data_IF_027272588329
#
_entry.id   IF_027272588329
#
_cell.length_a   1.000
_cell.length_b   1.000
_cell.length_c   1.000
_cell.angle_alpha   90.00
_cell.angle_beta   90.00
_cell.angle_gamma   90.00
#
_symmetry.space_group_name_H-M   'P 1'
#
loop_
_entity.id
_entity.type
_entity.pdbx_description
1 polymer ?
#
# COMPACT_ATOMS: atom_id res chain seq x y z
N UNK A 1 18.09 -4.88 -5.15
CA UNK A 1 16.77 -5.17 -5.10
C UNK A 1 15.73 -4.45 -6.55
N UNK A 2 14.54 -4.56 -6.05
CA UNK A 2 13.47 -3.65 -6.78
C UNK A 2 12.82 -2.79 -5.82
N UNK A 3 12.28 -1.73 -6.20
CA UNK A 3 12.00 -0.68 -4.98
C UNK A 3 10.82 -0.18 -6.08
N UNK A 4 9.84 0.69 -5.61
CA UNK A 4 8.92 1.86 -5.62
C UNK A 4 9.20 2.82 -7.01
N UNK A 5 10.40 2.98 -6.63
CA UNK A 5 11.12 4.40 -7.22
C UNK A 5 11.47 3.74 -8.90
N UNK A 6 11.65 2.10 -9.02
CA UNK A 6 11.84 1.72 -10.03
C UNK A 6 10.92 1.70 -11.18
N UNK A 7 9.51 1.92 -10.63
CA UNK A 7 8.30 1.92 -11.38
C UNK A 7 8.28 3.28 -12.71
N UNK A 8 8.14 3.08 -13.71
CA UNK A 8 8.20 3.94 -14.49
C UNK A 8 7.75 3.45 -16.02
N UNK A 9 8.04 4.53 -17.02
CA UNK A 9 8.39 4.15 -18.40
C UNK A 9 9.12 3.54 -18.79
N UNK A 10 9.46 2.80 -19.60
CA UNK A 10 10.90 2.06 -19.87
C UNK A 10 10.97 2.14 -21.54
N UNK A 11 12.12 2.70 -22.72
CA UNK A 11 12.19 2.33 -23.57
C UNK A 11 13.34 1.49 -24.03
N UNK A 12 12.45 0.09 -24.59
CA UNK A 12 13.30 -0.65 -25.74
C UNK A 12 13.64 -0.24 -26.82
N UNK A 13 14.91 -0.25 -27.16
CA UNK A 13 15.58 0.33 -28.37
C UNK A 13 16.34 -0.62 -29.33
N UNK A 14 16.18 -1.27 -30.71
CA UNK A 14 16.64 -2.27 -31.00
C UNK A 14 17.49 -1.97 -32.63
N UNK A 15 18.13 -1.87 -32.80
CA UNK A 15 19.05 -1.26 -34.29
C UNK A 15 19.96 -2.68 -34.42
N UNK A 16 20.09 -2.79 -36.02
CA UNK A 16 21.35 -2.98 -36.65
C UNK A 16 21.80 -2.41 -37.58
N UNK A 17 21.55 -1.04 -37.23
CA UNK A 17 22.08 -0.38 -38.21
C UNK A 17 21.87 0.11 -39.98
N UNK A 18 21.27 -0.90 -40.32
CA UNK A 18 20.88 -0.80 -41.72
C UNK A 18 19.07 -0.23 -41.82
N UNK A 19 18.67 -0.30 -41.31
CA UNK A 19 17.77 0.58 -41.17
C UNK A 19 17.00 1.44 -39.98
N UNK A 20 15.86 2.45 -39.65
CA UNK A 20 15.42 2.83 -38.92
C UNK A 20 15.21 1.72 -37.68
N UNK A 21 15.45 2.23 -36.99
CA UNK A 21 15.78 0.98 -35.04
C UNK A 21 14.12 0.59 -34.92
N UNK A 22 13.95 -0.39 -34.22
CA UNK A 22 12.23 -0.72 -33.71
C UNK A 22 12.49 0.01 -32.08
N UNK A 23 11.57 0.33 -31.48
CA UNK A 23 11.39 0.76 -30.52
C UNK A 23 10.25 0.73 -29.62
N UNK A 24 10.09 0.31 -28.55
CA UNK A 24 8.91 0.00 -28.04
C UNK A 24 8.83 0.40 -25.96
N UNK A 25 8.48 1.69 -25.80
CA UNK A 25 7.68 1.95 -24.78
C UNK A 25 7.06 0.89 -23.78
N UNK A 26 7.94 0.40 -23.08
CA UNK A 26 6.99 -0.49 -21.85
C UNK A 26 6.84 0.28 -20.14
N UNK A 27 5.86 0.38 -20.18
CA UNK A 27 5.14 0.43 -18.30
C UNK A 27 5.52 -0.13 -17.37
N UNK A 28 6.37 -0.20 -16.67
CA UNK A 28 6.40 -1.03 -14.93
C UNK A 28 5.39 -0.71 -13.85
N UNK A 29 5.20 -1.53 -13.49
CA UNK A 29 4.14 -0.55 -11.71
C UNK A 29 4.99 -1.56 -11.43
N UNK A 30 5.44 -1.11 -10.07
CA UNK A 30 5.84 -1.59 -8.86
C UNK A 30 5.15 -2.13 -7.83
N UNK A 31 4.61 -2.93 -7.50
CA UNK A 31 3.36 -3.37 -6.04
C UNK A 31 3.76 -3.34 -4.83
N UNK A 32 3.66 -2.64 -4.22
CA UNK A 32 4.07 -2.36 -2.47
C UNK A 32 3.04 -3.14 -1.98
N UNK A 33 3.23 -3.52 -0.45
CA UNK A 33 2.25 -4.27 0.07
C UNK A 33 1.92 -3.16 0.88
N UNK A 34 0.54 -3.76 1.62
CA UNK A 34 0.46 -2.64 2.78
C UNK A 34 1.02 -3.11 3.89
N UNK A 35 1.57 -1.98 4.34
CA UNK A 35 2.18 -1.20 5.71
C UNK A 35 1.45 -0.24 6.64
N UNK A 36 1.87 -0.29 7.93
CA UNK A 36 1.80 0.63 9.16
C UNK A 36 2.40 1.73 8.78
N UNK A 37 1.83 2.65 8.19
CA UNK A 37 2.53 4.05 8.73
C UNK A 37 2.98 4.86 9.64
N UNK A 38 2.38 3.89 11.17
CA UNK A 38 2.56 4.50 12.39
C UNK A 38 2.63 3.23 13.53
N UNK A 39 3.47 2.98 14.02
CA UNK A 39 3.59 1.87 14.99
C UNK A 39 1.77 1.99 15.95
N UNK A 40 1.86 1.01 16.95
CA UNK A 40 0.54 0.53 17.17
C UNK A 40 1.05 1.38 18.18
N UNK A 41 0.02 1.52 18.79
CA UNK A 41 0.40 2.57 20.70
C UNK A 41 -0.75 2.34 21.45
N UNK A 42 -0.40 1.67 22.72
CA UNK A 42 -1.05 1.36 23.68
C UNK A 42 -1.45 2.56 24.18
N UNK A 43 -3.03 2.25 24.12
CA UNK A 43 -3.61 3.42 25.09
C UNK A 43 -4.12 2.99 26.67
N UNK A 44 -4.12 3.72 27.57
CA UNK A 44 -4.73 3.27 28.84
C UNK A 44 -5.64 4.80 28.99
N UNK A 45 -6.92 4.24 29.15
CA UNK A 45 -8.14 5.47 29.47
C UNK A 45 -9.16 4.59 30.49
N UNK A 46 -9.54 5.74 31.28
CA UNK A 46 -10.67 6.05 32.41
C UNK A 46 -11.98 5.45 31.84
N UNK A 47 -12.40 4.75 32.98
CA UNK A 47 -13.53 4.31 32.39
C UNK A 47 -14.60 5.58 32.58
N UNK A 48 -15.76 5.42 31.70
CA UNK A 48 -16.82 6.07 30.82
C UNK A 48 -16.03 7.27 29.68
N UNK A 49 -14.42 7.13 29.88
CA UNK A 49 -13.86 8.28 28.72
C UNK A 49 -13.63 7.61 27.35
N UNK A 50 -14.05 8.32 26.78
CA UNK A 50 -13.89 7.97 25.24
C UNK A 50 -12.43 8.05 24.47
N UNK A 51 -12.55 6.81 23.72
CA UNK A 51 -10.57 6.75 22.87
C UNK A 51 -11.36 6.47 21.08
N UNK A 52 -9.77 6.83 20.65
CA UNK A 52 -9.70 6.47 19.21
C UNK A 52 -8.64 5.58 19.15
N UNK A 53 -8.57 4.77 18.52
CA UNK A 53 -7.31 3.96 17.76
C UNK A 53 -7.14 4.31 16.39
N UNK A 54 -6.00 4.48 15.93
CA UNK A 54 -5.68 5.12 14.49
C UNK A 54 -5.03 3.79 14.20
N UNK A 55 -5.71 3.78 12.77
CA UNK A 55 -4.56 2.84 11.82
C UNK A 55 -4.67 3.49 10.79
N UNK A 56 -3.55 3.82 10.02
CA UNK A 56 -3.11 4.29 8.82
C UNK A 56 -2.10 3.66 8.29
N UNK A 57 -2.35 3.08 7.17
CA UNK A 57 -1.93 1.92 5.75
C UNK A 57 -1.25 2.42 4.82
N UNK A 58 0.06 2.38 3.90
CA UNK A 58 0.56 2.65 2.53
C UNK A 58 0.36 1.34 2.19
N UNK A 59 0.08 1.00 0.32
CA UNK A 59 0.62 0.01 -0.13
C UNK A 59 -0.50 0.78 -1.53
N UNK A 60 -0.04 -0.36 -2.39
CA UNK A 60 -1.09 -0.64 -3.22
C UNK A 60 -2.09 -0.69 -3.49
N UNK A 61 -3.64 -0.17 -3.47
CA UNK A 61 -4.46 -0.22 -3.65
C UNK A 61 -5.20 -1.56 -4.48
N UNK A 62 -6.28 -2.61 -3.74
CA UNK A 62 -7.08 -1.93 -2.52
C UNK A 62 -6.44 -2.36 -1.31
N UNK A 63 -6.67 -1.08 -0.55
CA UNK A 63 -6.35 -1.44 1.22
C UNK A 63 -7.62 -1.66 1.88
N UNK A 64 -7.62 -2.91 2.87
CA UNK A 64 -8.69 -3.13 3.58
C UNK A 64 -8.39 -3.32 5.02
N UNK A 65 -8.89 -2.44 6.06
CA UNK A 65 -8.81 -2.64 7.41
C UNK A 65 -9.41 -2.80 7.92
N UNK A 66 -9.35 -4.10 9.01
CA UNK A 66 -9.92 -4.58 9.93
C UNK A 66 -9.83 -4.69 11.05
N UNK A 67 -10.93 -4.27 12.40
CA UNK A 67 -11.03 -4.78 13.70
C UNK A 67 -10.77 -6.06 14.48
N UNK A 68 -9.94 -6.00 15.05
CA UNK A 68 -10.25 -7.53 16.18
C UNK A 68 -10.13 -6.57 17.69
N UNK A 69 -11.04 -7.96 18.15
CA UNK A 69 -10.36 -7.57 19.78
C UNK A 69 -10.69 -8.75 20.46
N UNK A 70 -9.42 -9.73 21.21
CA UNK A 70 -9.68 -10.76 21.34
C UNK A 70 -10.10 -11.82 20.44
N UNK A 71 -9.58 -12.07 18.86
CA UNK A 71 -9.25 -12.63 17.89
C UNK A 71 -10.84 -12.27 17.49
N UNK A 72 -11.65 -11.85 17.86
CA UNK A 72 -13.58 -11.00 17.79
C UNK A 72 -13.10 -10.30 16.89
N UNK A 73 -13.57 -10.38 15.45
CA UNK A 73 -13.64 -9.05 14.29
C UNK A 73 -15.10 -8.33 14.86
N UNK A 74 -14.45 -6.96 14.86
CA UNK A 74 -15.22 -5.52 15.05
C UNK A 74 -15.87 -5.51 13.68
N UNK A 75 -17.12 -5.19 13.80
CA UNK A 75 -18.10 -4.98 12.58
C UNK A 75 -17.95 -3.60 12.43
N UNK A 76 -17.49 -2.29 11.93
CA UNK A 76 -17.31 -0.87 12.02
C UNK A 76 -18.25 -0.90 11.19
N UNK A 77 -19.28 -1.34 10.64
CA UNK A 77 -20.42 -0.98 10.16
C UNK A 77 -21.48 -0.83 10.90
N UNK A 78 -21.35 -1.36 12.05
CA UNK A 78 -22.46 -1.26 13.34
C UNK A 78 -21.63 -0.08 14.45
N UNK A 79 -22.03 1.35 14.38
CA UNK A 79 -22.10 2.47 14.84
C UNK A 79 -23.16 2.64 15.91
N UNK A 80 -22.56 1.96 17.12
CA UNK A 80 -23.71 2.08 18.32
C UNK A 80 -23.80 4.53 18.49
#
# INVERSE_FOLDING_TARGET
>A
DVEENDGGSYLCQASNGIAAGLSKIITLTVLVPPTFKEPFQTKTVTEESNTTLRCIASGHAPIVITWQKDKSLIDISKRG
#
